data_IF_904015582200
#
_entry.id   IF_904015582200
#
_cell.length_a   1.000
_cell.length_b   1.000
_cell.length_c   1.000
_cell.angle_alpha   90.00
_cell.angle_beta   90.00
_cell.angle_gamma   90.00
#
_symmetry.space_group_name_H-M   'P 1'
#
loop_
_entity.id
_entity.type
_entity.pdbx_description
1 polymer ?
#
# COMPACT_ATOMS: atom_id res chain seq x y z
N UNK A 1 -8.74 15.33 16.63
CA UNK A 1 -7.99 15.47 15.24
C UNK A 1 -8.18 13.98 15.03
N UNK A 2 -8.38 13.77 13.80
CA UNK A 2 -8.57 12.42 13.54
C UNK A 2 -7.47 11.86 12.62
N UNK A 3 -6.78 11.04 12.94
CA UNK A 3 -5.50 10.48 12.41
C UNK A 3 -5.84 8.88 11.64
N UNK A 4 -5.30 8.29 10.90
CA UNK A 4 -5.80 7.66 10.01
C UNK A 4 -4.11 6.19 9.74
N UNK A 5 -4.80 5.54 9.63
CA UNK A 5 -3.31 4.29 10.03
C UNK A 5 -3.80 3.32 8.13
N UNK A 6 -2.46 3.73 7.46
CA UNK A 6 -2.72 2.90 6.07
C UNK A 6 -1.79 1.89 6.07
N UNK A 7 -2.39 0.73 5.19
CA UNK A 7 -1.80 -0.38 4.96
C UNK A 7 -1.93 -0.21 3.40
N UNK A 8 -0.57 -0.82 2.56
CA UNK A 8 -0.62 -0.10 1.17
C UNK A 8 1.09 -1.61 0.74
N UNK A 9 0.22 -2.61 -0.18
CA UNK A 9 0.45 -3.75 -0.57
C UNK A 9 1.20 -3.21 -2.32
N UNK A 10 2.17 -3.58 -2.83
CA UNK A 10 2.56 -2.91 -3.44
C UNK A 10 3.35 -3.84 -4.31
N UNK A 11 3.73 -3.54 -5.86
CA UNK A 11 4.31 -4.60 -6.68
C UNK A 11 5.48 -3.08 -7.46
N UNK A 12 6.17 -3.77 -8.31
CA UNK A 12 6.74 -3.10 -8.94
C UNK A 12 6.53 -3.05 -10.51
N UNK A 13 6.59 -1.78 -10.87
CA UNK A 13 6.09 -1.65 -12.27
C UNK A 13 7.11 -1.94 -13.58
N UNK A 14 6.58 -1.69 -14.79
CA UNK A 14 7.55 -1.73 -15.81
C UNK A 14 9.10 -0.98 -15.74
N UNK A 15 8.76 -0.24 -14.69
CA UNK A 15 9.90 1.05 -14.69
C UNK A 15 10.54 0.53 -13.58
N UNK A 16 10.46 -0.66 -12.98
CA UNK A 16 11.27 -0.54 -11.96
C UNK A 16 10.36 0.22 -10.33
N UNK A 17 9.65 0.75 -10.15
CA UNK A 17 8.76 1.60 -9.49
C UNK A 17 8.02 0.94 -8.84
N UNK A 18 7.22 1.30 -6.98
CA UNK A 18 6.33 0.51 -6.92
C UNK A 18 4.99 1.44 -7.08
N UNK A 19 4.29 0.47 -7.93
CA UNK A 19 2.90 0.49 -8.09
C UNK A 19 1.70 0.16 -6.94
N UNK A 20 0.92 0.76 -6.15
CA UNK A 20 -0.29 0.13 -5.13
C UNK A 20 -0.56 -0.67 -5.56
N UNK A 21 -0.76 -1.84 -5.15
CA UNK A 21 -1.97 -3.22 -5.48
C UNK A 21 -2.81 -3.49 -4.77
N UNK A 22 -2.81 -2.80 -3.61
CA UNK A 22 -4.06 -2.93 -2.15
C UNK A 22 -3.96 -1.51 -1.63
N UNK A 23 -4.56 -0.69 -1.22
CA UNK A 23 -4.55 -0.30 -0.85
C UNK A 23 -5.57 -0.04 0.79
N UNK A 24 -5.57 -0.25 1.77
CA UNK A 24 -6.49 -0.25 2.74
C UNK A 24 -6.37 1.24 3.75
N UNK A 25 -7.50 1.46 4.71
CA UNK A 25 -7.32 2.37 5.50
C UNK A 25 -8.30 2.66 6.98
N UNK A 26 -7.72 2.65 7.95
CA UNK A 26 -8.16 2.57 8.88
C UNK A 26 -8.14 3.82 10.50
N UNK A 27 -9.31 4.08 10.86
CA UNK A 27 -9.25 5.50 11.44
C UNK A 27 -8.94 5.11 12.69
N UNK A 28 -8.30 6.48 13.41
CA UNK A 28 -7.74 6.53 14.98
C UNK A 28 -8.54 5.69 15.98
N UNK A 29 -9.80 5.85 15.47
CA UNK A 29 -10.67 4.67 16.52
C UNK A 29 -10.63 3.12 16.30
N UNK A 30 -10.03 2.59 15.14
CA UNK A 30 -9.20 1.03 15.03
C UNK A 30 -10.52 0.32 15.20
N UNK A 31 -11.73 0.84 15.42
CA UNK A 31 -13.14 -0.53 15.41
C UNK A 31 -13.36 0.08 13.79
N UNK A 32 -13.24 0.98 12.67
CA UNK A 32 -13.65 1.25 11.62
C UNK A 32 -12.92 1.13 10.31
N UNK A 33 -12.81 0.21 9.41
CA UNK A 33 -11.86 -0.10 8.55
C UNK A 33 -12.67 1.09 7.69
N UNK A 34 -12.08 2.05 6.84
CA UNK A 34 -12.72 3.11 6.16
C UNK A 34 -12.84 2.87 4.64
N UNK A 35 -12.30 1.52 4.46
CA UNK A 35 -12.16 1.19 3.01
C UNK A 35 -10.86 -0.08 3.02
N UNK A 36 -11.00 -0.54 1.99
CA UNK A 36 -9.95 -1.19 1.28
C UNK A 36 -10.44 -1.52 -0.16
N UNK A 37 -9.32 -1.11 -1.21
CA UNK A 37 -9.24 -1.20 -2.35
C UNK A 37 -7.97 -2.23 -3.54
N UNK A 38 -8.55 -3.09 -4.36
CA UNK A 38 -7.35 -3.96 -4.79
C UNK A 38 -7.83 -3.03 -6.25
N UNK A 39 -5.84 -2.85 -6.34
CA UNK A 39 -6.11 -1.75 -7.96
C UNK A 39 -5.69 -2.56 -9.24
N UNK A 40 -6.90 -2.96 -10.26
CA UNK A 40 -6.22 -3.42 -11.49
C UNK A 40 -5.11 -3.08 -12.15
N UNK A 41 -4.32 -4.33 -12.52
CA UNK A 41 -2.89 -3.77 -13.12
C UNK A 41 -3.23 -2.57 -14.29
N UNK A 42 -2.10 -1.65 -14.68
CA UNK A 42 -2.15 -0.78 -15.70
C UNK A 42 -2.70 -1.28 -16.99
N UNK A 43 -1.60 -2.62 -17.27
CA UNK A 43 -1.07 -2.97 -18.33
C UNK A 43 -0.72 -4.64 -18.05
N UNK A 44 -0.84 -5.31 -18.44
CA UNK A 44 -1.13 -7.27 -19.21
C UNK A 44 0.87 -7.33 -18.29
N UNK A 45 0.82 -8.06 -17.60
CA UNK A 45 1.90 -8.79 -16.81
C UNK A 45 3.21 -8.83 -18.31
N UNK A 46 2.78 -9.18 -19.11
CA UNK A 46 4.00 -9.72 -20.24
C UNK A 46 4.80 -8.13 -20.33
N UNK A 47 4.07 -7.01 -20.77
CA UNK A 47 5.15 -5.63 -20.53
C UNK A 47 6.23 -5.50 -19.40
N UNK A 48 6.09 -6.69 -18.12
CA UNK A 48 6.98 -6.69 -17.16
C UNK A 48 8.62 -7.16 -17.40
N UNK A 49 9.88 -6.45 -17.29
CA UNK A 49 10.97 -7.64 -17.37
C UNK A 49 10.69 -8.59 -16.58
N UNK A 50 11.37 -9.88 -17.11
CA UNK A 50 11.31 -11.44 -16.19
C UNK A 50 12.05 -10.90 -15.08
N UNK A 51 12.57 -10.30 -14.06
CA UNK A 51 13.10 -9.38 -13.23
C UNK A 51 12.18 -9.23 -12.54
N UNK A 52 11.46 -7.80 -12.86
CA UNK A 52 10.18 -7.35 -12.20
C UNK A 52 9.03 -8.69 -12.00
N UNK A 53 8.61 -9.23 -13.02
CA UNK A 53 7.99 -10.55 -12.79
C UNK A 53 8.45 -11.32 -11.70
N UNK A 54 9.42 -11.56 -11.81
CA UNK A 54 10.48 -12.58 -10.28
C UNK A 54 9.63 -12.14 -9.30
N UNK A 55 9.86 -10.41 -8.86
CA UNK A 55 9.80 -10.13 -7.81
C UNK A 55 8.22 -9.46 -7.28
N UNK A 56 7.64 -9.81 -8.23
CA UNK A 56 6.24 -9.36 -8.42
C UNK A 56 5.61 -10.67 -7.60
N UNK A 57 6.44 -11.95 -8.43
CA UNK A 57 5.58 -12.89 -7.75
C UNK A 57 5.77 -13.91 -6.14
N UNK A 58 7.23 -13.31 -6.26
CA UNK A 58 7.68 -13.32 -4.73
C UNK A 58 6.61 -12.77 -3.70
N UNK A 59 6.59 -11.40 -4.13
CA UNK A 59 5.62 -10.95 -2.99
C UNK A 59 3.98 -10.93 -3.12
N UNK A 60 3.94 -11.39 -4.42
CA UNK A 60 2.24 -12.52 -4.12
C UNK A 60 2.30 -13.36 -3.82
N UNK A 61 3.49 -14.64 -4.11
CA UNK A 61 3.65 -15.78 -3.31
C UNK A 61 3.44 -15.59 -1.90
N UNK A 62 4.26 -14.98 -1.21
CA UNK A 62 5.18 -15.17 -0.03
C UNK A 62 4.81 -13.92 0.85
N UNK A 63 4.36 -12.58 0.50
CA UNK A 63 4.08 -11.21 1.71
C UNK A 63 2.37 -11.63 1.89
N UNK A 64 2.19 -11.18 0.21
CA UNK A 64 0.45 -10.40 0.54
C UNK A 64 -0.89 -10.95 -0.22
N UNK A 65 -0.42 -12.51 -1.06
CA UNK A 65 -1.40 -13.11 -1.88
C UNK A 65 -1.89 -12.32 -2.85
N UNK A 66 -1.32 -11.22 -3.57
CA UNK A 66 -2.30 -10.57 -4.44
C UNK A 66 -1.24 -10.92 -5.49
N UNK A 67 -1.74 -11.59 -6.77
CA UNK A 67 -1.25 -11.45 -8.11
C UNK A 67 -1.54 -10.49 -8.59
N UNK A 68 -0.67 -10.30 -9.93
CA UNK A 68 -0.44 -9.12 -11.00
C UNK A 68 -2.14 -8.93 -11.20
N UNK A 69 -2.86 -9.86 -11.83
CA UNK A 69 -3.92 -9.45 -12.38
C UNK A 69 -5.21 -9.57 -12.06
N UNK A 70 -5.01 -9.13 -10.29
CA UNK A 70 -6.12 -9.40 -9.85
C UNK A 70 -6.48 -7.92 -9.56
N UNK A 71 -7.82 -7.70 -8.52
CA UNK A 71 -8.60 -6.62 -8.95
C UNK A 71 -9.32 -5.63 -9.58
N UNK A 72 -10.20 -5.12 -8.72
CA UNK A 72 -11.50 -4.90 -10.17
C UNK A 72 -11.67 -3.11 -10.26
N UNK A 73 -10.71 -2.05 -9.43
CA UNK A 73 -10.54 -0.61 -9.47
C UNK A 73 -9.11 -0.67 -10.21
N UNK A 74 -9.70 -0.01 -11.27
CA UNK A 74 -8.64 0.64 -12.72
C UNK A 74 -7.58 1.39 -12.54
N UNK A 75 -6.76 1.34 -12.09
CA UNK A 75 -5.62 2.05 -11.68
C UNK A 75 -5.35 3.66 -12.14
N UNK A 76 -6.13 3.57 -13.60
CA UNK A 76 -6.22 5.43 -13.79
C UNK A 76 -6.95 6.35 -12.34
N UNK A 77 -7.88 5.57 -11.70
CA UNK A 77 -8.38 6.04 -10.43
C UNK A 77 -7.61 6.04 -9.42
N UNK A 78 -6.63 5.15 -8.98
CA UNK A 78 -6.16 4.91 -7.73
C UNK A 78 -5.35 6.21 -6.86
N UNK A 79 -4.98 7.06 -7.46
CA UNK A 79 -4.47 8.58 -6.62
C UNK A 79 -6.04 9.05 -6.46
N UNK A 80 -6.82 9.65 -6.91
CA UNK A 80 -8.48 9.84 -6.71
C UNK A 80 -8.68 9.16 -5.53
N UNK A 81 -9.12 7.40 -5.58
CA UNK A 81 -9.34 6.65 -4.36
C UNK A 81 -8.32 6.58 -3.14
N UNK A 82 -7.29 6.99 -3.42
CA UNK A 82 -6.28 7.40 -2.23
C UNK A 82 -6.86 8.05 -1.34
N UNK A 83 -6.62 9.34 -2.34
CA UNK A 83 -7.09 10.61 -1.67
C UNK A 83 -8.68 11.07 -1.30
N UNK A 84 -9.36 10.17 -1.93
CA UNK A 84 -10.48 10.12 -1.28
C UNK A 84 -11.16 9.32 0.34
N UNK A 85 -10.37 8.12 0.12
CA UNK A 85 -10.17 7.45 1.45
C UNK A 85 -9.34 8.29 2.73
N UNK A 86 -8.21 9.51 2.14
CA UNK A 86 -8.12 10.18 3.07
C UNK A 86 -8.02 11.55 3.21
N UNK A 87 -8.79 12.10 2.63
CA UNK A 87 -8.99 13.44 2.57
C UNK A 87 -8.71 14.02 4.02
N UNK A 88 -9.85 13.41 4.82
CA UNK A 88 -10.56 13.65 6.17
C UNK A 88 -9.45 13.73 7.61
N UNK A 89 -8.23 13.28 7.05
CA UNK A 89 -7.02 12.72 8.21
C UNK A 89 -5.90 14.27 7.91
N UNK A 90 -6.05 14.46 9.18
CA UNK A 90 -4.79 15.30 9.20
C UNK A 90 -3.39 14.34 9.30
N UNK A 91 -3.81 13.23 9.81
CA UNK A 91 -2.23 12.55 10.26
C UNK A 91 -2.82 11.21 9.19
N UNK A 92 -1.68 11.06 8.71
CA UNK A 92 -1.68 9.51 7.90
C UNK A 92 -0.27 8.57 8.52
N UNK A 93 -0.21 7.58 9.26
CA UNK A 93 0.56 6.77 9.63
C UNK A 93 0.78 5.46 8.69
N UNK A 94 1.91 5.30 8.15
CA UNK A 94 1.92 4.26 7.34
C UNK A 94 3.57 3.36 7.47
N UNK A 95 3.44 1.74 7.64
CA UNK A 95 4.60 1.15 7.95
C UNK A 95 6.09 1.23 6.79
N UNK A 96 6.98 1.98 7.23
CA UNK A 96 7.62 1.97 6.19
C UNK A 96 8.17 3.09 5.64
N UNK A 97 9.49 3.22 4.86
CA UNK A 97 10.10 4.67 4.36
C UNK A 97 9.10 4.48 2.69
N UNK A 98 9.52 3.52 2.71
CA UNK A 98 8.83 2.95 0.84
C UNK A 98 7.69 3.50 0.57
N UNK A 99 7.11 3.30 1.67
CA UNK A 99 5.47 3.40 1.62
C UNK A 99 4.60 4.58 1.77
N UNK A 100 5.74 5.59 3.11
CA UNK A 100 5.81 6.77 3.36
C UNK A 100 6.11 7.69 2.00
N UNK A 101 7.21 7.23 1.22
CA UNK A 101 7.63 7.73 -0.20
C UNK A 101 6.66 7.83 -1.31
N UNK A 102 6.03 6.28 -1.77
CA UNK A 102 4.65 6.49 -2.28
C UNK A 102 3.57 7.47 -1.99
N UNK A 103 2.94 7.22 -0.62
CA UNK A 103 2.27 7.94 -0.35
C UNK A 103 2.01 9.57 -0.35
N UNK A 104 3.73 10.01 -0.08
CA UNK A 104 3.80 11.35 -0.38
C UNK A 104 3.44 12.25 -1.88
N UNK A 105 3.93 11.31 -2.69
CA UNK A 105 3.92 11.66 -3.95
C UNK A 105 2.13 11.54 -4.45
N UNK A 106 1.19 10.86 -4.00
CA UNK A 106 -0.09 10.97 -4.09
C UNK A 106 -1.08 12.04 -3.59
N UNK A 107 -0.68 12.48 -2.11
CA UNK A 107 -1.20 13.58 -1.20
C UNK A 107 -0.17 14.53 -0.80
N UNK A 108 0.43 15.27 -1.48
CA UNK A 108 1.58 16.10 -0.78
C UNK A 108 1.82 17.19 0.13
N UNK A 109 0.48 17.55 0.40
CA UNK A 109 0.01 18.05 1.36
C UNK A 109 -0.20 17.24 2.65
N UNK A 110 -0.26 16.13 2.72
CA UNK A 110 -0.59 15.55 4.13
C UNK A 110 0.95 15.46 4.69
N UNK A 111 0.36 15.35 5.94
CA UNK A 111 1.67 15.08 6.88
C UNK A 111 1.11 13.06 7.10
N UNK A 112 2.19 12.28 6.67
CA UNK A 112 3.05 11.17 6.78
C UNK A 112 3.90 11.00 7.69
N UNK A 113 3.59 10.08 8.65
CA UNK A 113 4.58 9.37 9.61
C UNK A 113 4.63 8.36 9.27
N UNK A 114 6.26 7.35 8.98
CA UNK A 114 6.55 6.30 9.03
C UNK A 114 6.46 5.88 10.53
N UNK A 115 5.76 5.00 10.82
CA UNK A 115 5.34 4.03 11.89
C UNK A 115 6.99 3.31 12.47
N UNK A 116 7.94 2.79 11.52
CA UNK A 116 8.95 2.05 11.73
C UNK A 116 9.80 2.68 12.79
N UNK A 117 10.07 4.09 12.26
CA UNK A 117 10.85 5.38 13.36
C UNK A 117 10.56 4.86 14.48
N UNK A 118 9.49 4.77 15.18
CA UNK A 118 8.87 5.08 16.65
C UNK A 118 9.38 3.50 17.26
N UNK A 119 10.24 2.25 16.52
CA UNK A 119 9.80 0.91 16.83
C UNK A 119 9.43 0.20 17.07
N UNK A 120 8.44 0.48 15.65
CA UNK A 120 7.45 -0.84 15.23
C UNK A 120 7.92 -1.52 14.83
N UNK A 121 8.42 -2.99 14.64
CA UNK A 121 9.29 -4.26 14.81
C UNK A 121 8.97 -4.10 13.23
N UNK A 122 10.08 -4.66 12.32
CA UNK A 122 9.67 -5.46 11.13
C UNK A 122 8.89 -6.42 11.41
N UNK A 123 8.08 -6.99 10.05
CA UNK A 123 7.83 -7.71 10.05
C UNK A 123 9.13 -9.17 9.75
N UNK A 124 8.89 -10.03 11.16
CA UNK A 124 10.05 -10.97 10.92
C UNK A 124 8.89 -12.47 10.42
N UNK A 125 9.44 -12.96 9.24
CA UNK A 125 9.11 -14.47 8.52
C UNK A 125 8.85 -15.01 9.29
N UNK A 126 8.88 -14.88 10.62
CA UNK A 126 8.80 -16.28 11.79
C UNK A 126 7.68 -15.84 12.66
N UNK A 127 6.92 -14.65 12.61
CA UNK A 127 6.13 -14.24 13.52
C UNK A 127 4.82 -13.84 13.06
N UNK A 128 3.51 -14.33 12.53
CA UNK A 128 2.53 -13.68 11.76
C UNK A 128 2.23 -13.45 13.16
N UNK A 129 1.69 -12.54 13.07
CA UNK A 129 0.82 -11.37 14.57
C UNK A 129 2.16 -10.55 14.46
N UNK A 130 2.33 -9.19 13.84
CA UNK A 130 2.38 -8.03 14.97
C UNK A 130 2.04 -7.04 14.01
N UNK A 131 0.77 -6.61 14.29
CA UNK A 131 0.48 -5.40 14.47
C UNK A 131 -0.50 -4.67 13.24
N UNK A 132 -0.87 -5.55 12.27
CA UNK A 132 -2.20 -5.04 11.62
C UNK A 132 -3.57 -6.18 11.76
N UNK A 133 -4.39 -5.93 12.63
CA UNK A 133 -5.59 -7.30 12.98
C UNK A 133 -6.70 -5.96 12.73
#
# INVERSE_FOLDING_TARGET
>A
MAYAFADIQMLRDADGEYLIKEFSVYDSRWDIRRGSVIFAPPYAEIILSPQQRKHNRYASNYIHGLPWNTGTIPYYACHGTVRALTDDFAYKYVKGEEKKRLLQKIVPDALIIDITVQGCPRLCMRTIICLLF
#
